data_IF_955039615916
#
_entry.id   IF_955039615916
#
_cell.length_a   1.000
_cell.length_b   1.000
_cell.length_c   1.000
_cell.angle_alpha   90.00
_cell.angle_beta   90.00
_cell.angle_gamma   90.00
#
_symmetry.space_group_name_H-M   'P 1'
#
loop_
_entity.id
_entity.type
_entity.pdbx_description
1 polymer ?
#
# COMPACT_ATOMS: atom_id res chain seq x y z
N UNK A 1 -12.06 -0.42 8.71
CA UNK A 1 -11.94 -1.78 8.34
C UNK A 1 -13.46 -2.59 8.97
N UNK A 2 -13.32 -3.64 7.73
CA UNK A 2 -14.79 -4.17 8.14
C UNK A 2 -14.61 -5.82 8.55
N UNK A 3 -15.08 -5.55 10.03
CA UNK A 3 -14.98 -7.09 10.22
C UNK A 3 -15.59 -8.08 10.04
N UNK A 4 -16.54 -7.93 9.38
CA UNK A 4 -17.53 -8.74 8.14
C UNK A 4 -16.61 -9.01 7.14
N UNK A 5 -15.60 -8.35 6.50
CA UNK A 5 -14.90 -8.85 5.08
C UNK A 5 -13.92 -10.10 6.22
N UNK A 6 -13.19 -9.63 7.28
CA UNK A 6 -12.28 -10.79 7.90
C UNK A 6 -12.88 -11.77 8.36
N UNK A 7 -13.82 -11.55 8.79
CA UNK A 7 -14.64 -12.65 9.22
C UNK A 7 -14.96 -13.77 8.16
N UNK A 8 -15.33 -13.42 6.99
CA UNK A 8 -15.86 -14.35 5.66
C UNK A 8 -14.49 -14.55 4.87
N UNK A 9 -13.14 -13.74 4.58
CA UNK A 9 -11.93 -14.12 4.92
C UNK A 9 -11.37 -15.56 5.47
N UNK A 10 -11.59 -15.42 6.28
CA UNK A 10 -10.72 -16.50 7.76
C UNK A 10 -12.07 -17.79 6.80
N UNK A 11 -13.34 -17.52 6.62
CA UNK A 11 -14.37 -18.68 6.53
C UNK A 11 -13.40 -19.48 5.13
N UNK A 12 -12.72 -18.82 4.34
CA UNK A 12 -12.43 -18.86 3.35
C UNK A 12 -11.45 -19.48 2.55
N UNK A 13 -10.18 -18.97 3.77
CA UNK A 13 -9.34 -19.57 3.53
C UNK A 13 -8.71 -19.44 5.20
N UNK A 14 -8.45 -20.98 5.82
CA UNK A 14 -8.77 -21.63 7.02
C UNK A 14 -6.87 -21.04 7.50
N UNK A 15 -5.92 -21.55 6.27
CA UNK A 15 -4.32 -21.56 6.32
C UNK A 15 -4.11 -20.07 6.15
N UNK A 16 -4.62 -19.21 6.30
CA UNK A 16 -4.05 -17.90 6.13
C UNK A 16 -4.66 -17.40 7.63
N UNK A 17 -3.39 -16.47 7.98
CA UNK A 17 -3.59 -15.44 9.11
C UNK A 17 -4.38 -14.16 8.73
N UNK A 18 -5.65 -13.86 9.17
CA UNK A 18 -6.75 -12.65 9.19
C UNK A 18 -6.07 -12.00 9.99
N UNK A 19 -5.19 -10.32 10.32
CA UNK A 19 -5.24 -9.65 11.58
C UNK A 19 -6.31 -8.10 11.08
N UNK A 20 -7.31 -8.18 12.06
CA UNK A 20 -8.10 -7.07 11.90
C UNK A 20 -7.28 -5.69 12.99
N UNK A 21 -6.43 -4.63 12.01
CA UNK A 21 -5.75 -3.92 12.83
C UNK A 21 -5.52 -2.87 12.14
N UNK A 22 -5.48 -1.29 12.64
CA UNK A 22 -4.99 -0.32 11.99
C UNK A 22 -3.36 -0.32 12.02
N UNK A 23 -3.08 -0.71 10.80
CA UNK A 23 -1.46 -0.32 11.13
C UNK A 23 -0.77 0.65 11.48
N UNK A 24 -1.63 2.09 11.24
CA UNK A 24 -1.05 3.17 11.26
C UNK A 24 -1.02 3.83 12.90
N UNK A 25 -2.40 3.20 13.17
CA UNK A 25 -2.55 3.80 15.07
C UNK A 25 -2.15 3.07 15.36
N UNK A 26 -2.27 1.39 15.37
CA UNK A 26 -1.71 0.53 16.38
C UNK A 26 0.22 0.24 15.77
N UNK A 27 0.88 0.50 16.18
CA UNK A 27 2.61 0.00 15.69
C UNK A 27 2.75 -1.50 16.22
N UNK A 28 2.18 -1.89 17.56
CA UNK A 28 2.55 -3.31 18.02
C UNK A 28 1.47 -4.27 17.58
N UNK A 29 0.71 -4.10 17.08
CA UNK A 29 -0.70 -4.75 16.32
C UNK A 29 -0.06 -6.30 15.89
N UNK A 30 1.53 -5.88 14.81
CA UNK A 30 1.89 -7.28 14.59
C UNK A 30 2.75 -7.60 15.30
N UNK A 31 3.07 -7.34 16.86
CA UNK A 31 3.99 -7.92 17.53
C UNK A 31 5.69 -7.82 17.59
N UNK A 32 5.93 -6.79 16.57
CA UNK A 32 7.61 -7.03 16.11
C UNK A 32 7.55 -7.59 15.06
N UNK A 33 6.72 -8.34 14.62
CA UNK A 33 7.02 -9.55 13.58
C UNK A 33 7.54 -8.70 11.92
N UNK A 34 8.34 -10.00 11.34
CA UNK A 34 8.88 -9.09 9.83
C UNK A 34 8.95 -10.03 9.00
N UNK A 35 8.45 -9.49 7.85
CA UNK A 35 8.27 -10.03 6.23
C UNK A 35 8.98 -10.04 5.59
N UNK A 36 9.16 -11.06 4.73
CA UNK A 36 10.32 -10.79 3.62
C UNK A 36 9.61 -10.02 2.68
N UNK A 37 8.40 -9.89 2.22
CA UNK A 37 7.98 -8.95 1.17
C UNK A 37 6.65 -8.13 2.16
N UNK A 38 6.10 -7.09 2.03
CA UNK A 38 5.01 -6.26 2.51
C UNK A 38 4.65 -5.80 0.93
N UNK A 39 3.02 -5.92 0.55
CA UNK A 39 1.91 -5.74 -0.56
C UNK A 39 1.04 -5.11 0.37
N UNK A 40 0.61 -4.06 -0.77
CA UNK A 40 -0.31 -3.51 -0.55
C UNK A 40 -1.27 -2.72 -1.98
N UNK A 41 -2.50 -3.34 -2.47
CA UNK A 41 -2.54 -3.42 -3.67
C UNK A 41 -4.48 -2.82 -3.17
N UNK A 42 -5.16 -1.76 -4.20
CA UNK A 42 -6.02 -1.03 -3.78
C UNK A 42 -6.64 -0.09 -2.57
N UNK A 43 -5.95 -0.38 -1.61
CA UNK A 43 -6.32 -0.08 -0.54
C UNK A 43 -6.03 1.44 -0.32
N UNK A 44 -5.48 2.42 -1.15
CA UNK A 44 -5.03 3.74 -1.22
C UNK A 44 -6.15 4.30 -2.22
N UNK A 45 -7.28 3.39 -2.52
CA UNK A 45 -8.09 4.37 -3.76
C UNK A 45 -8.83 5.25 -3.64
N UNK A 46 -9.28 5.13 -2.43
CA UNK A 46 -10.09 5.79 -2.15
C UNK A 46 -10.20 7.21 -1.34
N UNK A 47 -10.53 8.51 -2.48
CA UNK A 47 -10.30 10.00 -1.32
C UNK A 47 -10.71 9.73 -0.32
N UNK A 48 -10.19 10.68 0.63
CA UNK A 48 -10.03 10.81 1.97
C UNK A 48 -9.11 12.26 2.15
N UNK A 49 -9.40 13.12 3.42
CA UNK A 49 -8.77 13.77 3.91
C UNK A 49 -7.39 13.72 4.55
N UNK A 50 -6.18 14.68 4.06
CA UNK A 50 -5.15 14.44 4.24
C UNK A 50 -4.27 12.92 3.90
N UNK A 51 -4.81 12.29 2.36
CA UNK A 51 -4.17 11.38 1.79
C UNK A 51 -2.83 11.10 1.72
N UNK A 52 -2.02 12.35 1.46
CA UNK A 52 -0.50 12.27 0.89
C UNK A 52 0.15 11.73 2.43
N UNK A 53 -0.14 12.06 3.91
CA UNK A 53 0.23 11.94 4.68
C UNK A 53 0.10 10.59 5.43
N UNK A 54 -1.21 10.37 4.74
CA UNK A 54 -1.30 8.79 4.80
C UNK A 54 -0.79 7.59 4.20
N UNK A 55 -0.34 8.01 2.94
CA UNK A 55 0.54 7.38 2.04
C UNK A 55 1.71 7.14 2.86
N UNK A 56 2.50 8.40 3.10
CA UNK A 56 3.74 8.39 3.71
C UNK A 56 3.98 7.34 5.32
N UNK A 57 3.16 7.97 5.84
CA UNK A 57 2.76 6.79 6.87
C UNK A 57 2.37 5.12 6.75
N UNK A 58 1.63 4.97 5.77
CA UNK A 58 1.81 3.43 5.07
C UNK A 58 3.03 3.10 4.35
N UNK A 59 3.29 3.84 3.58
CA UNK A 59 4.92 3.50 3.29
C UNK A 59 5.83 2.84 4.39
N UNK A 60 6.09 3.63 5.62
CA UNK A 60 7.26 3.62 6.55
C UNK A 60 6.79 2.71 7.17
N UNK A 61 5.79 2.42 7.84
CA UNK A 61 5.10 0.90 8.44
C UNK A 61 5.62 0.03 7.49
N UNK A 62 5.00 -0.30 6.07
CA UNK A 62 5.42 -1.20 5.61
C UNK A 62 7.07 -1.48 5.03
N UNK A 63 7.79 -0.52 5.08
CA UNK A 63 9.09 -0.75 4.79
C UNK A 63 9.98 -1.03 6.30
N UNK A 64 9.40 -0.80 7.11
CA UNK A 64 9.71 -0.93 8.46
C UNK A 64 9.65 -2.80 8.74
N UNK A 65 8.48 -2.89 8.39
CA UNK A 65 7.72 -4.23 8.64
C UNK A 65 8.49 -5.60 7.81
N UNK A 66 9.43 -4.82 6.08
CA UNK A 66 9.53 -5.70 5.23
C UNK A 66 11.11 -6.16 5.71
N UNK A 67 11.92 -7.23 5.23
CA UNK A 67 13.20 -7.70 5.16
C UNK A 67 13.96 -7.13 4.22
N UNK A 68 13.12 -7.60 2.84
CA UNK A 68 13.81 -7.36 1.41
C UNK A 68 13.06 -6.42 0.50
N UNK A 69 11.68 -6.25 0.51
CA UNK A 69 11.06 -5.22 -0.22
C UNK A 69 9.20 -5.10 0.05
N UNK A 70 8.68 -4.12 -0.45
CA UNK A 70 7.71 -3.45 -0.46
C UNK A 70 7.14 -3.54 -1.97
N UNK A 71 5.77 -3.73 -2.27
CA UNK A 71 4.92 -3.08 -3.39
C UNK A 71 3.95 -2.64 -2.76
N UNK A 72 3.49 -1.23 -4.25
CA UNK A 72 2.48 -1.15 -3.78
C UNK A 72 1.70 -0.18 -4.73
N UNK A 73 0.54 -0.87 -4.71
CA UNK A 73 0.04 -0.08 -6.25
C UNK A 73 -0.89 0.84 -6.02
N UNK A 74 -0.97 2.02 -7.10
CA UNK A 74 -2.10 3.02 -6.77
C UNK A 74 -2.72 3.41 -8.28
N UNK A 75 -4.02 3.89 -8.06
CA UNK A 75 -4.44 4.75 -9.78
C UNK A 75 -3.51 5.95 -9.90
N UNK A 76 -3.42 6.21 -11.10
CA UNK A 76 -2.67 7.13 -11.98
C UNK A 76 -3.54 8.24 -12.42
N UNK A 77 -2.76 9.18 -11.90
CA UNK A 77 -3.58 10.47 -13.25
C UNK A 77 -3.15 10.37 -14.22
N UNK A 78 -2.56 9.66 -14.92
CA UNK A 78 -2.30 9.42 -16.31
C UNK A 78 -3.68 8.39 -16.98
N UNK A 79 -4.08 8.04 -16.09
CA UNK A 79 -5.85 7.50 -16.46
C UNK A 79 -6.77 7.62 -17.43
N UNK A 80 -7.35 7.24 -18.58
CA UNK A 80 -7.97 7.96 -19.37
C UNK A 80 -9.55 8.15 -18.47
N UNK A 81 -9.61 7.13 -17.71
CA UNK A 81 -11.09 8.22 -16.74
C UNK A 81 -10.46 8.37 -15.15
N UNK A 82 -11.03 9.63 -15.29
CA UNK A 82 -10.89 9.88 -13.44
C UNK A 82 -12.41 9.63 -12.77
N UNK A 83 -12.33 8.79 -11.62
CA UNK A 83 -13.51 8.73 -11.21
C UNK A 83 -14.26 9.32 -10.15
N UNK A 84 -14.92 10.08 -9.78
CA UNK A 84 -15.37 10.66 -8.46
C UNK A 84 -15.20 9.93 -7.40
N UNK A 85 -14.71 9.89 -6.24
CA UNK A 85 -14.20 9.61 -4.85
C UNK A 85 -13.45 8.69 -4.98
N UNK A 86 -12.73 8.44 -6.15
CA UNK A 86 -11.42 7.59 -5.89
C UNK A 86 -9.89 8.88 -6.13
N UNK A 87 -8.78 8.56 -5.30
CA UNK A 87 -7.86 9.12 -5.63
C UNK A 87 -6.85 8.89 -6.43
N UNK A 88 -6.23 9.20 -7.33
CA UNK A 88 -5.43 9.18 -7.96
C UNK A 88 -4.29 9.98 -7.63
N UNK A 89 -2.75 9.48 -7.70
CA UNK A 89 -1.40 9.60 -7.75
C UNK A 89 -0.51 9.85 -8.75
N UNK A 90 0.23 10.78 -8.33
CA UNK A 90 1.17 11.42 -9.80
C UNK A 90 2.42 10.24 -9.09
N UNK A 91 2.57 9.25 -10.66
CA UNK A 91 3.49 8.63 -10.77
C UNK A 91 5.34 9.41 -9.91
N UNK A 92 5.35 10.53 -10.68
CA UNK A 92 6.35 11.31 -10.62
C UNK A 92 6.31 11.47 -8.57
N UNK A 93 5.22 11.79 -8.03
CA UNK A 93 5.47 12.53 -6.62
C UNK A 93 5.92 11.26 -6.17
N UNK A 94 5.28 10.02 -6.08
CA UNK A 94 5.21 8.80 -5.48
C UNK A 94 6.73 8.26 -5.58
N UNK A 95 7.69 8.25 -7.09
CA UNK A 95 8.84 7.64 -6.79
C UNK A 95 9.88 8.42 -6.23
N UNK A 96 9.26 10.28 -6.02
CA UNK A 96 10.22 11.22 -4.88
C UNK A 96 10.23 10.72 -3.86
N UNK A 97 9.02 10.02 -3.46
CA UNK A 97 8.62 10.02 -2.01
C UNK A 97 9.19 8.27 -1.75
N UNK A 98 9.03 7.48 -2.28
CA UNK A 98 10.00 6.20 -2.44
C UNK A 98 11.05 6.46 -2.05
N UNK A 99 12.00 7.59 -2.89
CA UNK A 99 13.54 7.90 -2.51
C UNK A 99 13.97 8.66 -1.40
N UNK A 100 13.06 8.49 -0.73
CA UNK A 100 13.44 9.43 1.08
C UNK A 100 13.53 7.97 1.50
N UNK A 101 13.02 6.78 1.52
CA UNK A 101 13.18 5.61 2.44
C UNK A 101 14.76 4.68 1.80
N UNK A 102 14.46 4.22 0.46
CA UNK A 102 15.75 4.03 -0.43
C UNK A 102 16.20 4.38 -1.30
N UNK A 103 16.91 4.01 -2.19
CA UNK A 103 17.74 4.36 -3.21
C UNK A 103 17.74 3.26 -4.73
N UNK A 104 17.03 2.17 -4.13
CA UNK A 104 16.66 0.65 -4.78
C UNK A 104 15.19 0.89 -4.98
N UNK A 105 14.67 1.72 -6.18
CA UNK A 105 13.56 1.64 -6.44
C UNK A 105 13.20 1.16 -7.95
N UNK A 106 11.77 0.48 -8.16
CA UNK A 106 11.21 0.23 -9.41
C UNK A 106 10.11 1.00 -9.55
N UNK A 107 9.83 1.59 -10.39
CA UNK A 107 8.43 1.63 -11.04
C UNK A 107 8.31 1.47 -12.16
N UNK A 108 6.66 0.40 -12.25
CA UNK A 108 6.07 0.08 -13.35
C UNK A 108 4.87 0.52 -13.90
N UNK A 109 4.73 1.36 -14.73
CA UNK A 109 3.58 1.73 -15.36
C UNK A 109 3.10 0.71 -16.54
N UNK A 110 3.39 -0.03 -16.83
CA UNK A 110 3.51 -0.52 -18.37
C UNK A 110 2.91 -1.56 -18.71
N UNK A 111 1.38 -1.92 -17.59
CA UNK A 111 1.04 -3.29 -17.21
C UNK A 111 -0.94 -2.89 -17.19
N UNK A 112 -1.20 -1.80 -16.59
CA UNK A 112 -2.31 -1.06 -17.16
C UNK A 112 -2.20 0.40 -16.80
N UNK A 113 -3.32 0.93 -17.94
CA UNK A 113 -2.88 2.83 -18.31
C UNK A 113 -3.36 3.69 -16.72
N UNK A 114 -4.45 2.55 -16.05
CA UNK A 114 -4.78 3.51 -15.01
C UNK A 114 -3.84 3.34 -13.64
N UNK A 115 -3.04 2.18 -13.57
CA UNK A 115 -2.43 1.77 -12.61
C UNK A 115 -0.98 1.57 -12.59
N UNK A 116 -0.30 2.56 -11.35
CA UNK A 116 1.28 1.77 -11.62
C UNK A 116 1.41 1.16 -10.58
N UNK A 117 2.22 0.39 -10.08
CA UNK A 117 3.09 -0.14 -8.79
C UNK A 117 4.65 0.37 -8.95
N UNK A 118 5.05 0.81 -6.92
CA UNK A 118 6.32 1.13 -6.82
C UNK A 118 6.51 0.04 -5.94
N UNK A 119 8.14 -0.23 -6.12
CA UNK A 119 8.29 -1.85 -5.65
C UNK A 119 9.92 -0.96 -5.02
N UNK A 120 10.13 -1.12 -3.29
CA UNK A 120 11.08 -0.28 -2.64
C UNK A 120 11.85 -1.75 -2.01
N UNK A 121 13.54 -1.71 -2.13
CA UNK A 121 14.52 -2.91 -1.91
C UNK A 121 14.77 -2.40 -0.81
N UNK A 122 15.29 -3.50 0.23
CA UNK A 122 16.22 -3.04 0.92
C UNK A 122 17.76 -3.43 0.88
#
# INVERSE_FOLDING_TARGET
INLNMIQEAQQRHSDIEFIHTNIIADTHALNDRKFDYVFLSGALNLSADKHHDTIESIMKVMFTLANKGVAINFLSVFSDQLLPGEYYCSPGDILQLAFSFTKKVTLRHDYMPHDFTIYLYK
#
